data_IF_296075003685
#
_entry.id   IF_296075003685
#
_cell.length_a   1.000
_cell.length_b   1.000
_cell.length_c   1.000
_cell.angle_alpha   90.00
_cell.angle_beta   90.00
_cell.angle_gamma   90.00
#
_symmetry.space_group_name_H-M   'P 1'
#
loop_
_entity.id
_entity.type
_entity.pdbx_description
1 polymer ?
#
# COMPACT_ATOMS: atom_id res chain seq x y z
N UNK A 1 8.10 5.37 4.73
CA UNK A 1 7.07 6.17 3.82
C UNK A 1 7.39 5.46 2.55
N UNK A 2 6.94 4.66 1.68
CA UNK A 2 6.89 4.13 0.37
C UNK A 2 5.69 4.70 -0.33
N UNK A 3 6.07 4.59 -1.67
CA UNK A 3 4.48 5.07 -2.23
C UNK A 3 4.83 3.71 -3.89
N UNK A 4 4.02 3.44 -4.43
CA UNK A 4 4.13 2.60 -5.69
C UNK A 4 4.88 1.13 -5.38
N UNK A 5 5.67 0.66 -6.03
CA UNK A 5 6.29 -0.05 -5.74
C UNK A 5 7.47 -0.02 -4.12
N UNK A 6 7.35 1.31 -3.79
CA UNK A 6 7.95 1.44 -2.51
C UNK A 6 7.11 1.39 -1.24
N UNK A 7 5.50 1.51 -1.88
CA UNK A 7 3.92 1.34 -1.09
C UNK A 7 4.52 -0.55 -0.84
N UNK A 8 4.85 -1.18 -1.75
CA UNK A 8 4.79 -2.91 -1.77
C UNK A 8 5.68 -3.56 -0.64
N UNK A 9 6.75 -2.53 -0.82
CA UNK A 9 8.16 -2.79 0.24
C UNK A 9 7.46 -2.44 1.66
N UNK A 10 6.70 -1.21 1.59
CA UNK A 10 5.76 -0.78 2.84
C UNK A 10 5.25 -2.24 3.43
N UNK A 11 3.79 -2.60 3.20
CA UNK A 11 3.40 -3.83 3.28
C UNK A 11 3.78 -4.81 3.20
N UNK A 12 5.05 -5.22 2.61
CA UNK A 12 5.65 -6.33 2.73
C UNK A 12 6.75 -6.62 4.12
N UNK A 13 7.31 -5.38 4.72
CA UNK A 13 8.16 -5.27 5.79
C UNK A 13 7.10 -5.57 7.33
N UNK A 14 5.84 -4.78 6.99
CA UNK A 14 4.59 -4.89 8.29
C UNK A 14 4.13 -6.08 8.36
N UNK A 15 4.43 -6.85 7.30
CA UNK A 15 4.02 -8.16 7.63
C UNK A 15 5.25 -9.09 8.39
N UNK A 16 6.55 -8.84 7.47
CA UNK A 16 7.83 -9.85 8.24
C UNK A 16 8.14 -8.97 9.70
N UNK A 17 8.02 -7.67 10.17
CA UNK A 17 8.44 -7.33 11.18
C UNK A 17 7.38 -6.12 11.89
N UNK A 18 6.45 -6.64 12.54
CA UNK A 18 5.33 -4.92 12.35
C UNK A 18 5.93 -4.20 13.90
N UNK A 19 6.73 -5.04 14.50
CA UNK A 19 7.16 -4.48 15.80
C UNK A 19 8.55 -3.71 15.76
N UNK A 20 8.82 -3.46 14.50
CA UNK A 20 10.01 -2.69 14.03
C UNK A 20 9.80 -1.11 14.00
N UNK A 21 8.27 -1.05 13.40
CA UNK A 21 7.73 0.04 13.24
C UNK A 21 6.66 0.83 14.37
N UNK A 22 7.33 2.32 14.46
CA UNK A 22 5.96 2.94 15.37
C UNK A 22 4.56 3.49 14.27
N UNK A 23 5.31 3.54 12.98
CA UNK A 23 3.82 4.26 11.96
C UNK A 23 4.59 4.16 10.68
N UNK A 24 3.47 3.58 9.33
CA UNK A 24 3.90 3.43 8.17
C UNK A 24 2.79 4.42 7.23
N UNK A 25 3.59 4.67 6.18
CA UNK A 25 2.61 5.29 5.33
C UNK A 25 3.10 4.44 4.03
N UNK A 26 2.25 3.88 3.26
CA UNK A 26 1.98 3.36 2.26
C UNK A 26 0.97 4.72 1.39
N UNK A 27 1.84 4.74 0.79
CA UNK A 27 0.72 5.98 -0.41
C UNK A 27 1.07 5.13 -1.98
N UNK A 28 -0.18 4.94 -2.26
CA UNK A 28 -0.88 3.96 -3.70
C UNK A 28 0.02 2.86 -4.00
N UNK A 29 -0.15 2.31 -2.75
CA UNK A 29 0.50 0.96 -2.57
C UNK A 29 0.46 -0.44 -3.55
N UNK A 30 1.60 -0.96 -4.01
CA UNK A 30 1.58 -2.29 -5.24
C UNK A 30 1.28 -3.25 -3.91
N UNK A 31 0.33 -3.50 -3.50
CA UNK A 31 -0.18 -4.57 -2.78
C UNK A 31 -0.94 -5.89 -2.81
N UNK A 32 -1.56 -6.32 -3.92
CA UNK A 32 -2.30 -7.32 -4.45
C UNK A 32 -1.25 -8.04 -5.50
N UNK A 33 -0.39 -8.08 -5.58
CA UNK A 33 1.08 -8.56 -6.17
C UNK A 33 0.54 -9.49 -7.21
N UNK A 34 -0.50 -10.71 -6.44
CA UNK A 34 0.19 -12.19 -7.27
C UNK A 34 -1.58 -11.76 -9.05
N UNK A 35 -2.64 -10.62 -7.81
CA UNK A 35 -3.66 -10.84 -8.89
C UNK A 35 -3.76 -9.83 -9.91
N UNK A 36 -2.75 -8.54 -9.45
CA UNK A 36 -2.50 -7.87 -10.46
C UNK A 36 -1.59 -8.45 -11.47
N UNK A 37 -0.58 -9.01 -11.35
CA UNK A 37 0.46 -9.37 -12.62
C UNK A 37 -0.74 -10.89 -12.95
N UNK A 38 -1.38 -11.24 -12.44
CA UNK A 38 -2.40 -12.11 -13.44
C UNK A 38 -3.33 -11.35 -14.51
N UNK A 39 -3.21 -10.20 -14.16
CA UNK A 39 -4.19 -9.42 -15.53
C UNK A 39 -3.38 -8.47 -15.88
N UNK A 40 -3.41 -9.23 -17.13
CA UNK A 40 -3.08 -8.67 -18.21
C UNK A 40 -3.52 -7.59 -19.34
N UNK A 41 -4.96 -6.92 -18.43
CA UNK A 41 -5.51 -6.23 -19.08
C UNK A 41 -4.91 -4.73 -18.30
N UNK A 42 -4.10 -4.82 -17.14
CA UNK A 42 -3.87 -3.77 -15.96
C UNK A 42 -2.39 -3.24 -17.56
N UNK A 43 -2.02 -2.11 -17.77
CA UNK A 43 -1.72 -1.61 -18.50
C UNK A 43 0.11 -1.84 -18.51
N UNK A 44 0.55 -2.04 -17.28
CA UNK A 44 2.19 -2.14 -16.55
C UNK A 44 2.28 -3.93 -16.36
N UNK A 45 1.52 -4.40 -16.25
CA UNK A 45 1.09 -5.85 -16.24
C UNK A 45 2.19 -6.60 -16.37
N UNK A 46 1.98 -6.81 -18.35
CA UNK A 46 2.49 -7.70 -19.18
C UNK A 46 4.18 -6.97 -19.03
N UNK A 47 4.33 -5.84 -18.87
CA UNK A 47 5.53 -5.10 -19.18
C UNK A 47 7.02 -5.26 -18.18
N UNK A 48 6.18 -5.42 -16.79
CA UNK A 48 6.82 -5.85 -15.34
C UNK A 48 7.05 -7.22 -15.26
N UNK A 49 6.39 -7.81 -16.08
CA UNK A 49 6.91 -9.85 -15.65
C UNK A 49 8.10 -9.79 -15.10
N UNK A 50 9.15 -9.25 -16.16
CA UNK A 50 10.53 -9.13 -15.89
C UNK A 50 11.21 -8.61 -14.31
N UNK A 51 10.13 -8.15 -13.90
CA UNK A 51 10.83 -7.06 -12.45
C UNK A 51 9.99 -7.87 -11.12
N UNK A 52 8.64 -8.44 -11.54
CA UNK A 52 8.05 -9.13 -10.50
C UNK A 52 8.10 -10.10 -10.13
N UNK A 53 8.05 -10.98 -11.93
CA UNK A 53 7.65 -12.33 -12.16
C UNK A 53 6.32 -12.61 -12.37
N UNK A 54 6.12 -13.24 -13.03
CA UNK A 54 4.51 -13.73 -13.77
C UNK A 54 4.04 -15.00 -13.45
N UNK A 55 3.57 -14.59 -12.26
CA UNK A 55 2.51 -15.98 -11.44
C UNK A 55 1.93 -16.71 -12.23
N UNK A 56 2.04 -16.81 -13.69
CA UNK A 56 1.07 -18.00 -14.72
C UNK A 56 2.52 -19.06 -14.57
N UNK A 57 3.72 -19.42 -14.06
CA UNK A 57 4.59 -19.87 -13.96
C UNK A 57 5.01 -20.16 -12.37
N UNK A 58 5.04 -21.24 -12.40
CA UNK A 58 4.59 -22.28 -10.68
C UNK A 58 5.57 -21.35 -9.96
N UNK A 59 6.97 -21.27 -10.19
CA UNK A 59 8.69 -21.06 -9.69
C UNK A 59 8.01 -19.47 -9.46
N UNK A 60 8.07 -19.02 -10.24
CA UNK A 60 7.68 -17.16 -10.28
C UNK A 60 6.51 -17.16 -9.05
N UNK A 61 5.59 -17.91 -9.04
CA UNK A 61 4.48 -17.68 -7.91
C UNK A 61 4.45 -18.07 -6.91
N UNK A 62 5.19 -19.08 -6.86
CA UNK A 62 5.79 -19.50 -5.22
C UNK A 62 6.72 -18.65 -4.83
N UNK A 63 7.63 -18.03 -5.43
CA UNK A 63 8.47 -16.51 -5.54
C UNK A 63 7.57 -15.60 -4.84
N UNK A 64 6.60 -15.07 -5.68
CA UNK A 64 6.00 -13.78 -5.39
C UNK A 64 4.87 -13.93 -4.37
N UNK A 65 4.48 -15.12 -3.81
CA UNK A 65 4.12 -15.53 -2.46
C UNK A 65 4.66 -15.71 -1.22
N UNK A 66 5.82 -15.31 -1.44
CA UNK A 66 6.64 -15.16 -0.30
C UNK A 66 6.95 -13.92 0.52
N UNK A 67 6.74 -12.66 -0.62
CA UNK A 67 6.18 -11.24 -0.11
C UNK A 67 5.29 -10.59 -0.39
N UNK A 68 4.22 -11.21 -1.05
CA UNK A 68 2.94 -10.27 -1.75
C UNK A 68 2.32 -9.99 -0.43
N UNK A 69 2.30 -8.05 -0.08
CA UNK A 69 1.80 -8.01 1.17
C UNK A 69 -0.10 -8.29 1.21
N UNK A 70 -0.43 -8.38 0.26
CA UNK A 70 -2.70 -9.36 0.67
C UNK A 70 -2.09 -10.29 0.95
N UNK A 71 -1.58 -11.52 0.38
CA UNK A 71 -1.70 -12.28 0.96
C UNK A 71 -1.05 -12.96 1.94
N UNK A 72 -0.47 -12.55 2.53
CA UNK A 72 0.55 -12.39 3.95
C UNK A 72 0.17 -11.60 4.95
N UNK A 73 -1.00 -10.93 4.76
CA UNK A 73 -1.82 -10.51 6.45
C UNK A 73 -1.98 -11.75 7.02
N UNK A 74 -1.85 -11.68 8.52
CA UNK A 74 -2.09 -12.83 9.14
C UNK A 74 -2.26 -12.23 10.69
N UNK A 75 -2.70 -12.59 11.82
CA UNK A 75 -3.01 -11.73 13.07
C UNK A 75 -1.93 -11.69 13.66
N UNK A 76 -1.84 -10.26 13.57
CA UNK A 76 -0.73 -9.38 14.50
C UNK A 76 -0.84 -8.00 14.77
N UNK A 77 0.13 -7.34 16.04
CA UNK A 77 -0.13 -5.90 16.07
C UNK A 77 0.67 -5.37 15.35
N UNK A 78 -0.20 -5.26 13.83
CA UNK A 78 0.43 -3.90 13.29
C UNK A 78 0.73 -2.36 13.79
N UNK A 79 1.63 -1.86 13.03
CA UNK A 79 2.05 -0.49 13.46
C UNK A 79 0.76 0.36 12.92
N UNK A 80 1.14 1.81 13.68
CA UNK A 80 -0.24 2.97 12.75
C UNK A 80 0.42 3.00 11.44
N UNK A 81 -0.97 2.79 10.65
CA UNK A 81 -0.79 2.91 9.24
C UNK A 81 -1.49 4.14 8.74
N UNK A 82 -1.61 4.82 7.60
CA UNK A 82 -1.86 5.37 6.68
C UNK A 82 -1.69 4.98 5.27
N UNK A 83 -2.52 4.60 4.98
CA UNK A 83 -2.81 4.02 3.46
C UNK A 83 -3.61 5.21 2.76
N UNK A 84 -2.76 5.73 1.50
CA UNK A 84 -3.57 6.67 0.32
C UNK A 84 -3.68 5.57 -1.01
N UNK A 85 -4.88 6.16 -1.78
CA UNK A 85 -5.68 5.36 -2.99
C UNK A 85 -5.71 6.73 -3.69
N UNK A 86 -5.62 6.59 -5.16
CA UNK A 86 -6.44 7.24 -5.73
C UNK A 86 -7.40 6.48 -6.60
N UNK A 87 -8.69 7.04 -6.31
CA UNK A 87 -9.72 6.64 -7.48
C UNK A 87 -9.66 6.17 -9.26
N UNK A 88 -8.87 7.18 -9.46
CA UNK A 88 -8.64 7.03 -11.04
C UNK A 88 -6.90 6.50 -11.01
N UNK A 89 -6.80 5.63 -10.62
CA UNK A 89 -5.12 5.29 -10.56
C UNK A 89 -4.96 4.35 -11.74
N UNK A 90 -4.27 4.35 -12.69
CA UNK A 90 -4.19 3.79 -13.96
C UNK A 90 -2.92 2.97 -13.65
N UNK A 91 -2.16 2.80 -12.74
CA UNK A 91 -0.87 2.10 -12.32
C UNK A 91 -1.05 0.80 -11.31
N UNK A 92 -1.67 1.69 -10.07
CA UNK A 92 -2.08 0.79 -9.07
C UNK A 92 -3.38 0.41 -8.90
N UNK A 93 -4.32 0.19 -9.22
CA UNK A 93 -5.45 0.01 -9.22
C UNK A 93 -6.23 0.30 -7.61
N UNK A 94 -6.95 1.30 -7.45
CA UNK A 94 -7.62 1.96 -6.31
C UNK A 94 -8.25 0.70 -5.28
N UNK A 95 -8.49 -0.48 -5.82
CA UNK A 95 -9.05 -1.59 -5.43
C UNK A 95 -7.63 -2.51 -4.11
N UNK A 96 -6.54 -2.94 -4.61
CA UNK A 96 -5.26 -2.82 -4.33
C UNK A 96 -5.30 -2.32 -2.74
N UNK A 97 -4.64 -1.14 -2.47
CA UNK A 97 -5.10 -0.60 -1.13
C UNK A 97 -6.32 -0.58 -0.62
N UNK A 98 -7.47 -0.75 -1.00
CA UNK A 98 -8.64 -0.98 -0.72
C UNK A 98 -8.94 -2.09 -0.02
N UNK A 99 -8.89 -3.14 -0.66
CA UNK A 99 -8.93 -4.64 -0.42
C UNK A 99 -8.17 -4.93 0.50
N UNK A 100 -6.34 -4.35 0.71
CA UNK A 100 -5.46 -4.81 1.50
C UNK A 100 -5.73 -3.79 3.17
N UNK A 101 -6.43 -2.94 2.93
CA UNK A 101 -6.78 -2.22 4.37
C UNK A 101 -7.98 -2.95 4.46
N UNK A 102 -9.37 -3.80 4.37
CA UNK A 102 -10.14 -4.22 4.47
C UNK A 102 -9.69 -5.63 5.10
N UNK A 103 -8.51 -6.45 4.52
CA UNK A 103 -7.92 -7.57 5.49
C UNK A 103 -7.10 -7.27 6.29
N UNK A 104 -6.34 -6.13 6.54
CA UNK A 104 -6.11 -5.46 7.81
C UNK A 104 -6.90 -5.56 9.35
N UNK A 105 -8.01 -4.63 8.89
CA UNK A 105 -9.06 -4.68 9.68
C UNK A 105 -9.66 -5.64 10.06
N UNK A 106 -9.77 -6.68 9.52
CA UNK A 106 -10.23 -7.94 10.03
C UNK A 106 -8.87 -9.04 10.49
N UNK A 107 -7.51 -8.66 10.36
CA UNK A 107 -6.54 -9.67 11.13
C UNK A 107 -5.56 -8.42 12.15
N UNK A 108 -5.70 -7.36 12.13
CA UNK A 108 -5.46 -6.57 13.31
C UNK A 108 -5.82 -7.13 14.50
N UNK A 109 -4.85 -6.74 15.41
CA UNK A 109 -4.50 -7.33 16.49
C UNK A 109 -4.48 -5.40 17.39
N UNK A 110 -5.01 -5.13 18.37
CA UNK A 110 -4.51 -3.93 19.57
C UNK A 110 -5.12 -2.65 18.55
N UNK A 111 -4.64 -1.72 19.46
CA UNK A 111 -5.27 0.22 19.18
C UNK A 111 -4.65 0.49 18.68
N UNK A 112 -3.81 0.00 17.03
CA UNK A 112 -3.07 0.81 16.48
C UNK A 112 -3.64 1.77 15.68
N UNK A 113 -3.96 2.53 15.08
CA UNK A 113 -4.47 3.09 14.17
C UNK A 113 -4.36 2.99 12.94
N UNK A 114 -5.37 2.57 12.22
CA UNK A 114 -5.21 1.88 10.44
C UNK A 114 -6.21 2.99 9.89
N UNK A 115 -5.46 3.75 8.86
CA UNK A 115 -6.30 4.73 8.38
C UNK A 115 -6.37 4.49 6.48
N UNK A 116 -7.29 4.69 6.28
CA UNK A 116 -7.54 4.39 4.46
C UNK A 116 -8.08 5.92 3.84
N UNK A 117 -7.15 7.00 3.23
CA UNK A 117 -7.42 7.78 2.56
C UNK A 117 -7.72 7.60 1.00
N UNK A 118 -8.75 7.52 0.19
CA UNK A 118 -9.07 7.37 -1.41
C UNK A 118 -9.22 8.97 -1.54
N UNK A 119 -8.32 9.12 -2.84
CA UNK A 119 -8.44 10.56 -3.14
C UNK A 119 -9.47 10.30 -4.72
N UNK A 120 -10.76 10.92 -4.79
CA UNK A 120 -11.91 10.52 -5.41
C UNK A 120 -11.81 11.39 -6.87
N UNK A 121 -10.80 12.38 -6.63
CA UNK A 121 -10.63 12.94 -7.73
C UNK A 121 -8.83 12.79 -8.92
N UNK A 122 -8.37 11.55 -8.25
CA UNK A 122 -7.26 11.95 -8.53
C UNK A 122 -6.40 10.06 -9.14
N UNK A 123 -5.85 10.15 -9.82
CA UNK A 123 -4.61 8.76 -10.08
C UNK A 123 -3.53 9.34 -9.13
N UNK A 124 -2.54 7.92 -10.19
CA UNK A 124 -1.13 7.64 -9.21
C UNK A 124 -0.66 8.77 -8.36
N UNK A 125 -0.27 9.81 -9.61
CA UNK A 125 0.00 10.68 -9.00
C UNK A 125 0.01 12.25 -8.20
N UNK A 126 -1.23 11.46 -7.62
CA UNK A 126 -2.43 12.86 -6.92
C UNK A 126 -2.92 13.58 -7.73
N UNK A 127 -3.36 14.70 -7.27
CA UNK A 127 -4.01 15.49 -7.19
C UNK A 127 -3.25 17.03 -8.27
N UNK A 128 -3.43 17.05 -9.34
CA UNK A 128 -3.09 18.59 -10.08
C UNK A 128 -2.74 19.64 -9.37
N UNK A 129 -1.85 20.53 -9.50
CA UNK A 129 -1.46 21.64 -9.02
C UNK A 129 -1.02 21.86 -7.15
N UNK A 130 0.49 22.98 -7.19
CA UNK A 130 0.49 23.10 -5.90
C UNK A 130 0.35 23.16 -4.82
N UNK A 131 -0.91 23.62 -4.96
CA UNK A 131 -1.57 24.04 -3.38
C UNK A 131 -2.59 22.28 -2.87
N UNK A 132 -2.93 22.03 -3.82
CA UNK A 132 -3.92 20.65 -4.03
C UNK A 132 -3.15 19.73 -3.09
N UNK A 133 -1.38 19.55 -3.73
CA UNK A 133 -0.34 18.61 -3.35
C UNK A 133 0.12 19.11 -2.56
N UNK A 134 0.49 20.14 -1.63
CA UNK A 134 0.57 20.28 -0.21
C UNK A 134 -0.67 19.72 0.58
N UNK A 135 -1.59 19.92 0.22
CA UNK A 135 -2.78 19.23 1.67
C UNK A 135 -3.20 17.53 1.19
N UNK A 136 -2.58 17.32 0.30
CA UNK A 136 -2.77 15.46 0.40
C UNK A 136 -0.64 15.80 1.31
N UNK A 137 0.34 16.47 0.90
CA UNK A 137 1.64 15.69 1.60
C UNK A 137 1.00 16.25 3.12
N UNK A 138 0.37 17.61 3.94
CA UNK A 138 0.09 18.11 4.54
C UNK A 138 -0.43 16.89 5.69
N UNK A 139 -1.59 16.25 4.95
CA UNK A 139 -2.07 14.57 6.04
C UNK A 139 -0.94 13.59 6.09
N UNK A 140 0.09 13.41 5.38
CA UNK A 140 1.09 12.86 5.75
C UNK A 140 2.11 13.36 7.05
N UNK A 141 2.47 14.61 6.88
CA UNK A 141 2.92 15.19 8.24
C UNK A 141 2.02 14.63 9.18
N UNK A 142 0.69 15.51 9.01
CA UNK A 142 0.30 15.50 10.58
C UNK A 142 0.31 14.16 11.11
N UNK A 143 -0.05 13.24 10.49
CA UNK A 143 -0.39 11.58 10.78
C UNK A 143 1.25 11.35 11.47
N UNK A 144 2.60 11.38 10.88
CA UNK A 144 3.92 11.62 11.46
C UNK A 144 4.09 12.31 13.09
N UNK A 145 3.58 13.62 13.02
CA UNK A 145 3.84 14.66 13.77
C UNK A 145 3.05 14.13 15.03
N UNK A 146 1.46 13.86 14.64
CA UNK A 146 0.49 13.16 15.59
C UNK A 146 1.05 11.84 16.77
N UNK A 147 2.15 10.92 15.80
CA UNK A 147 2.52 9.56 15.84
C UNK A 147 3.72 10.20 16.70
N UNK A 148 4.67 11.15 16.55
CA UNK A 148 5.70 11.78 17.31
C UNK A 148 5.08 12.37 18.71
N UNK A 149 3.94 12.68 19.14
CA UNK A 149 3.39 12.87 20.21
C UNK A 149 3.53 14.61 20.09
N UNK A 150 4.03 15.31 18.85
CA UNK A 150 4.04 17.01 18.48
C UNK A 150 2.43 17.82 18.33
N UNK A 151 2.36 18.56 19.08
CA UNK A 151 1.15 19.43 19.37
C UNK A 151 1.07 20.51 18.41
N UNK A 152 0.39 21.17 17.84
CA UNK A 152 0.31 22.33 16.88
C UNK A 152 0.25 23.14 17.25
#
# INVERSE_FOLDING_TARGET
MGGSAGGLLMGAVVNLAPELYRGVIAAVPFVDVINTMLDASIPLTSNEWDEWGNPRKKDEYEYMMTYSPYDNVYNAVYPNMLVTAGYFDSQVQYWEPVKWVAKLRDYKVGENVLYLHTNMDAGHGGKSGRFRRYKELSLKYAFMLDLAGMKY
#
